data_IF_584522637827
#
_entry.id   IF_584522637827
#
_cell.length_a   1.000
_cell.length_b   1.000
_cell.length_c   1.000
_cell.angle_alpha   90.00
_cell.angle_beta   90.00
_cell.angle_gamma   90.00
#
_symmetry.space_group_name_H-M   'P 1'
#
loop_
_entity.id
_entity.type
_entity.pdbx_description
1 polymer ?
#
# COMPACT_ATOMS: atom_id res chain seq x y z
N UNK A 1 12.12 6.36 22.77
CA UNK A 1 12.58 6.71 21.21
C UNK A 1 12.42 5.52 20.53
N UNK A 2 11.59 5.01 19.34
CA UNK A 2 11.14 4.44 18.39
C UNK A 2 12.76 3.54 17.92
N UNK A 3 12.44 2.27 18.24
CA UNK A 3 13.59 1.95 17.27
C UNK A 3 13.35 1.03 16.50
N UNK A 4 14.55 0.96 15.42
CA UNK A 4 14.21 0.09 14.11
C UNK A 4 14.09 0.84 13.00
N UNK A 5 13.69 0.50 11.89
CA UNK A 5 13.95 0.72 10.30
C UNK A 5 12.35 0.59 10.09
N UNK A 6 11.67 1.96 9.79
CA UNK A 6 10.48 1.83 8.88
C UNK A 6 10.60 1.81 7.59
N UNK A 7 9.41 0.60 6.77
CA UNK A 7 9.05 0.42 5.54
C UNK A 7 7.89 0.96 5.43
N UNK A 8 7.48 1.02 4.41
CA UNK A 8 5.73 0.59 3.93
C UNK A 8 5.85 0.45 2.04
N UNK A 9 4.72 -0.11 2.07
CA UNK A 9 4.49 -0.61 0.97
C UNK A 9 3.11 -0.58 0.66
N UNK A 10 2.54 -0.09 -0.58
CA UNK A 10 1.48 -0.42 -1.47
C UNK A 10 1.05 -1.60 -2.18
N UNK A 11 0.26 -1.91 -2.03
CA UNK A 11 -0.26 -3.47 -2.71
C UNK A 11 -1.73 -2.92 -3.49
N UNK A 12 -1.55 -2.96 -4.87
CA UNK A 12 -2.75 -3.23 -5.36
C UNK A 12 -3.23 -4.20 -6.11
N UNK A 13 -4.05 -4.61 -5.44
CA UNK A 13 -5.03 -5.92 -5.23
C UNK A 13 -5.93 -5.69 -6.20
N UNK A 14 -6.41 -7.08 -6.99
CA UNK A 14 -8.61 -6.87 -7.62
C UNK A 14 -9.38 -6.18 -6.89
N UNK A 15 -9.17 -6.66 -5.70
CA UNK A 15 -10.53 -5.82 -4.73
C UNK A 15 -10.16 -4.81 -3.99
N UNK A 16 -8.56 -4.29 -3.86
CA UNK A 16 -8.23 -3.35 -2.27
C UNK A 16 -6.75 -2.49 -2.79
N UNK A 17 -6.65 -1.60 -2.31
CA UNK A 17 -5.65 -1.28 -2.43
C UNK A 17 -4.84 -1.17 -0.71
N UNK A 18 -3.41 -1.81 -0.78
CA UNK A 18 -3.45 -1.53 0.53
C UNK A 18 -2.01 -0.98 1.07
N UNK A 19 -2.37 0.01 2.11
CA UNK A 19 -1.38 0.51 2.85
C UNK A 19 -0.44 0.09 4.03
N UNK A 20 0.46 -0.82 3.87
CA UNK A 20 1.62 -1.40 5.12
C UNK A 20 2.50 -0.74 5.32
N UNK A 21 2.61 -0.28 6.98
CA UNK A 21 3.74 -0.01 7.17
C UNK A 21 4.08 -1.00 8.38
N UNK A 22 5.81 -1.21 8.41
CA UNK A 22 6.62 -2.40 9.01
C UNK A 22 7.44 -1.77 9.63
N UNK A 23 7.70 -2.09 10.94
CA UNK A 23 8.76 -1.64 11.25
C UNK A 23 9.92 -3.01 11.46
N UNK A 24 11.23 -2.52 11.46
CA UNK A 24 12.16 -4.04 11.44
C UNK A 24 13.07 -3.63 12.79
N UNK A 25 13.46 -4.64 13.26
CA UNK A 25 14.17 -4.38 14.28
C UNK A 25 15.21 -5.53 14.57
N UNK A 26 16.26 -4.91 14.05
CA UNK A 26 17.29 -6.19 14.34
C UNK A 26 18.10 -6.34 15.78
N UNK A 27 17.76 -6.97 16.55
CA UNK A 27 18.71 -7.22 17.90
C UNK A 27 19.26 -8.58 17.25
N UNK A 28 20.20 -8.83 17.93
CA UNK A 28 21.03 -10.05 18.11
C UNK A 28 21.35 -10.70 16.71
N UNK A 29 21.27 -9.96 15.67
CA UNK A 29 21.67 -10.66 14.36
C UNK A 29 19.93 -11.48 13.61
N UNK A 30 19.11 -11.50 14.22
CA UNK A 30 17.95 -12.22 14.03
C UNK A 30 16.77 -10.58 13.31
N UNK A 31 16.43 -10.52 12.56
CA UNK A 31 15.44 -9.59 12.16
C UNK A 31 14.05 -10.09 12.79
N UNK A 32 13.47 -8.79 13.50
CA UNK A 32 12.05 -8.79 13.76
C UNK A 32 11.28 -7.75 13.46
N UNK A 33 9.74 -8.53 12.51
CA UNK A 33 8.73 -7.38 11.76
C UNK A 33 7.88 -7.46 12.50
N UNK A 34 7.03 -5.99 13.00
CA UNK A 34 6.35 -5.56 13.39
C UNK A 34 5.45 -4.71 12.07
N UNK A 35 4.66 -5.47 12.33
CA UNK A 35 2.99 -5.10 11.13
C UNK A 35 2.76 -3.44 12.33
N UNK A 36 3.19 -2.02 11.66
CA UNK A 36 2.55 -1.43 12.81
C UNK A 36 1.39 -0.50 12.46
N UNK A 37 0.94 -0.83 10.95
CA UNK A 37 -0.43 -0.44 10.74
C UNK A 37 -0.64 -0.94 9.21
N UNK A 38 -2.04 -1.60 9.13
CA UNK A 38 -2.64 -1.86 7.70
C UNK A 38 -3.96 -1.10 6.98
N UNK A 39 -3.94 -0.36 6.24
CA UNK A 39 -4.90 0.51 5.76
C UNK A 39 -5.49 -0.18 4.37
N UNK A 40 -6.60 -0.63 4.86
CA UNK A 40 -7.13 -0.88 3.32
C UNK A 40 -8.37 -0.06 2.51
N UNK A 41 -8.27 0.25 1.56
CA UNK A 41 -9.04 0.35 0.43
C UNK A 41 -9.64 -0.12 -0.70
N UNK A 42 -10.93 -0.45 -0.71
CA UNK A 42 -11.68 -1.05 -1.38
C UNK A 42 -11.80 -0.71 -2.59
N UNK A 43 -11.44 -1.22 -3.87
CA UNK A 43 -11.57 -0.15 -5.00
C UNK A 43 -12.25 -1.01 -6.25
N UNK A 44 -11.92 -2.20 -5.99
CA UNK A 44 -12.76 -3.24 -7.30
C UNK A 44 -12.29 -3.20 -8.39
N UNK A 45 -10.91 -2.78 -8.60
CA UNK A 45 -10.27 -2.62 -9.98
C UNK A 45 -10.49 -3.92 -10.79
N UNK A 46 -9.88 -4.91 -10.28
CA UNK A 46 -10.36 -6.14 -10.98
C UNK A 46 -11.56 -6.06 -11.41
N UNK A 47 -12.67 -5.93 -10.89
CA UNK A 47 -13.84 -6.70 -11.43
C UNK A 47 -14.01 -5.16 -12.52
N UNK A 48 -13.40 -4.07 -12.51
CA UNK A 48 -14.44 -3.07 -13.54
C UNK A 48 -12.97 -3.49 -15.15
N UNK A 49 -11.58 -4.09 -14.53
CA UNK A 49 -10.97 -4.55 -15.68
C UNK A 49 -11.62 -5.45 -16.08
N UNK A 50 -12.32 -6.59 -15.50
CA UNK A 50 -12.60 -7.97 -16.02
C UNK A 50 -13.87 -7.94 -16.96
N UNK A 51 -14.76 -6.83 -16.03
CA UNK A 51 -16.22 -7.10 -16.60
C UNK A 51 -16.17 -6.21 -17.89
N UNK A 52 -15.68 -4.89 -17.91
CA UNK A 52 -15.53 -3.99 -18.88
C UNK A 52 -14.18 -3.47 -20.06
N UNK A 53 -13.70 -4.59 -19.34
CA UNK A 53 -12.02 -4.55 -19.99
C UNK A 53 -11.62 -3.09 -20.35
N UNK A 54 -11.80 -1.90 -19.13
CA UNK A 54 -11.41 -1.12 -19.15
C UNK A 54 -11.54 -0.45 -17.88
N UNK A 55 -11.21 0.69 -16.90
CA UNK A 55 -11.44 1.14 -15.77
C UNK A 55 -12.14 2.39 -16.28
N UNK A 56 -13.01 2.55 -14.82
CA UNK A 56 -14.55 3.46 -15.17
C UNK A 56 -13.59 4.96 -14.80
N UNK A 57 -14.24 6.09 -15.44
CA UNK A 57 -13.18 7.21 -14.78
C UNK A 57 -13.57 7.60 -13.29
N UNK A 58 -14.34 6.95 -12.81
CA UNK A 58 -15.21 6.71 -11.24
C UNK A 58 -13.94 6.08 -10.52
N UNK A 59 -13.82 4.86 -11.09
CA UNK A 59 -12.68 3.98 -9.95
C UNK A 59 -11.48 4.63 -10.36
N UNK A 60 -11.17 5.06 -11.70
CA UNK A 60 -9.77 5.57 -11.54
C UNK A 60 -9.78 6.82 -10.84
N UNK A 61 -10.65 7.57 -10.86
CA UNK A 61 -10.28 9.33 -9.69
C UNK A 61 -10.42 8.47 -8.01
N UNK A 62 -11.18 7.46 -7.99
CA UNK A 62 -11.06 6.84 -6.68
C UNK A 62 -9.63 6.55 -6.24
N UNK A 63 -9.22 5.57 -7.56
CA UNK A 63 -7.78 5.19 -7.33
C UNK A 63 -6.69 6.02 -7.01
N UNK A 64 -7.06 7.40 -7.84
CA UNK A 64 -5.83 8.79 -7.63
C UNK A 64 -5.92 9.11 -6.34
N UNK A 65 -7.34 9.47 -5.38
CA UNK A 65 -7.26 9.81 -4.86
C UNK A 65 -7.13 9.04 -3.55
N UNK A 66 -7.07 7.90 -3.15
CA UNK A 66 -6.63 6.75 -2.37
C UNK A 66 -5.02 6.79 -2.51
N UNK A 67 -4.09 7.04 -4.08
CA UNK A 67 -3.12 6.76 -3.63
C UNK A 67 -2.80 8.34 -3.49
N UNK A 68 -3.40 9.15 -3.21
CA UNK A 68 -2.42 10.67 -2.66
C UNK A 68 -2.75 10.95 -1.07
N UNK A 69 -3.82 9.86 -0.75
CA UNK A 69 -3.72 10.14 0.59
C UNK A 69 -2.89 8.72 0.97
N UNK A 70 -2.31 7.81 0.20
CA UNK A 70 -1.61 7.24 0.82
C UNK A 70 -0.25 7.38 0.95
N UNK A 71 0.07 8.51 -0.11
CA UNK A 71 1.90 9.26 -0.70
C UNK A 71 1.60 10.24 1.09
N UNK A 72 0.59 10.59 1.28
CA UNK A 72 0.74 11.67 2.38
C UNK A 72 0.75 11.04 3.76
N UNK A 73 0.48 9.62 4.13
CA UNK A 73 0.73 8.80 4.82
C UNK A 73 2.05 8.51 5.00
N UNK A 74 2.32 7.91 3.73
CA UNK A 74 4.16 7.65 4.26
C UNK A 74 4.74 8.57 4.33
N UNK A 75 4.75 10.08 3.78
CA UNK A 75 5.60 10.87 4.02
C UNK A 75 5.66 11.11 5.56
N UNK A 76 4.28 10.88 6.07
CA UNK A 76 4.46 10.81 7.77
C UNK A 76 5.03 10.40 8.21
N UNK A 77 4.84 9.25 7.85
CA UNK A 77 5.59 8.16 8.42
C UNK A 77 7.31 7.63 8.26
N UNK A 78 7.85 8.77 7.41
CA UNK A 78 9.09 8.74 7.19
C UNK A 78 9.87 7.55 7.19
N UNK A 79 9.34 6.53 5.90
CA UNK A 79 9.97 5.25 5.94
C UNK A 79 11.40 5.16 5.28
N UNK A 80 11.99 4.47 5.59
CA UNK A 80 13.87 4.41 5.15
C UNK A 80 13.10 3.50 3.50
N UNK A 81 12.81 2.89 3.03
CA UNK A 81 12.05 2.64 1.61
C UNK A 81 10.79 1.63 1.63
N UNK A 82 10.13 2.86 0.68
CA UNK A 82 8.84 2.30 0.05
C UNK A 82 8.97 2.03 -1.27
N UNK A 83 8.04 1.06 -1.55
CA UNK A 83 7.56 0.30 -2.43
C UNK A 83 6.22 0.22 -3.17
N UNK A 84 5.84 0.03 -4.57
CA UNK A 84 4.23 -0.04 -4.60
C UNK A 84 4.24 -0.97 -5.97
N UNK A 85 3.46 -2.20 -5.24
CA UNK A 85 3.12 -3.36 -5.95
C UNK A 85 1.86 -3.55 -6.86
N UNK A 86 1.84 -3.73 -8.24
CA UNK A 86 0.41 -4.47 -8.64
C UNK A 86 0.21 -5.60 -9.10
N UNK A 87 -0.97 -6.48 -8.70
CA UNK A 87 -0.83 -7.71 -9.23
C UNK A 87 -2.37 -7.92 -10.06
N UNK A 88 -2.64 -6.79 -10.69
CA UNK A 88 -3.59 -6.77 -11.58
C UNK A 88 -2.78 -6.65 -13.19
N UNK A 89 -3.44 -7.36 -13.91
CA UNK A 89 -3.08 -7.25 -15.24
C UNK A 89 -4.15 -7.17 -16.39
N UNK A 90 -4.05 -5.43 -16.69
CA UNK A 90 -4.89 -5.00 -17.30
C UNK A 90 -4.57 -4.96 -18.95
#
# INVERSE_FOLDING_TARGET
MEEGLRFSAIDIGSNAMRLLFTRVIINGGDPSFIKESLICMPLRLGHDAFVNRSISSEVAEKFIQTMHGFMHMINAYEPLRFRALSLIHI
#
